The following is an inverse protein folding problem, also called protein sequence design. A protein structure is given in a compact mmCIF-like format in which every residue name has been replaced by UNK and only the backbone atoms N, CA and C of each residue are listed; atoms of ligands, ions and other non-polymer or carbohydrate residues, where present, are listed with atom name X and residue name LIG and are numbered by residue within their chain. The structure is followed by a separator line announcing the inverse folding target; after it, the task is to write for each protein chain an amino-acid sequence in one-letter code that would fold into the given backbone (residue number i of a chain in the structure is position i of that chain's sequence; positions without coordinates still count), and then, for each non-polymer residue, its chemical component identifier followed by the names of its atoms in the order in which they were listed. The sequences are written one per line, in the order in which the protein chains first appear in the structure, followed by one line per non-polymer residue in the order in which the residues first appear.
data_IF_248506700052
#
_entry.id   IF_248506700052
#
_cell.length_a   1.000
_cell.length_b   1.000
_cell.length_c   1.000
_cell.angle_alpha   90.00
_cell.angle_beta   90.00
_cell.angle_gamma   90.00
#
_symmetry.space_group_name_H-M   'P 1'
#
loop_
_entity.id
_entity.type
_entity.pdbx_description
1 polymer ?
#
# COMPACT_ATOMS: atom_id res chain seq x y z
N UNK A 1 19.26 -27.02 -16.56
CA UNK A 1 19.36 -27.19 -15.08
C UNK A 1 19.35 -26.05 -14.40
N UNK A 2 17.91 -25.67 -14.64
CA UNK A 2 17.08 -24.99 -13.62
C UNK A 2 17.03 -25.21 -11.83
N UNK A 3 18.14 -24.40 -10.95
CA UNK A 3 18.83 -24.67 -9.46
C UNK A 3 17.21 -23.75 -9.61
N UNK A 4 16.05 -24.79 -8.42
CA UNK A 4 15.40 -24.41 -7.74
C UNK A 4 15.51 -23.43 -6.50
N UNK A 5 15.29 -21.65 -7.21
CA UNK A 5 15.81 -20.97 -6.31
C UNK A 5 14.43 -21.26 -4.85
N UNK A 6 14.75 -22.10 -4.17
CA UNK A 6 13.57 -22.05 -3.28
C UNK A 6 13.79 -20.85 -1.95
N UNK A 7 12.30 -19.88 -2.27
CA UNK A 7 12.85 -19.02 -1.08
C UNK A 7 13.56 -19.31 0.21
N UNK A 8 13.96 -18.88 0.41
CA UNK A 8 15.14 -18.73 2.00
C UNK A 8 14.16 -17.84 3.10
N UNK A 9 13.36 -18.26 3.79
CA UNK A 9 12.63 -17.73 4.94
C UNK A 9 13.76 -17.08 5.90
N UNK A 10 13.45 -15.54 6.14
CA UNK A 10 14.61 -14.92 6.65
C UNK A 10 13.60 -15.23 8.05
N UNK A 11 14.29 -15.26 9.38
CA UNK A 11 13.73 -15.35 10.79
C UNK A 11 13.11 -13.62 10.65
N UNK A 12 11.91 -13.78 10.66
CA UNK A 12 11.08 -12.34 10.68
C UNK A 12 12.14 -11.77 12.56
N UNK A 13 12.37 -10.43 12.80
CA UNK A 13 13.35 -9.69 13.64
C UNK A 13 12.28 -9.76 14.42
N UNK A 14 11.91 -10.30 15.38
CA UNK A 14 11.17 -10.31 16.48
C UNK A 14 10.98 -8.82 16.64
N UNK A 15 10.11 -7.89 16.92
CA UNK A 15 9.71 -6.38 16.88
C UNK A 15 9.03 -6.46 18.54
N UNK A 16 9.90 -5.39 18.79
CA UNK A 16 9.74 -5.69 20.45
C UNK A 16 8.26 -5.04 20.51
N UNK A 17 7.70 -5.87 21.70
CA UNK A 17 5.90 -5.79 21.92
C UNK A 17 5.53 -4.32 21.66
N UNK A 18 5.93 -3.55 22.60
CA UNK A 18 5.47 -1.82 23.11
C UNK A 18 5.45 -1.45 21.15
N UNK A 19 6.69 -1.85 20.06
CA UNK A 19 6.77 -1.19 18.93
C UNK A 19 5.34 -2.02 18.46
N UNK A 20 5.43 -3.12 18.39
CA UNK A 20 4.44 -3.71 17.61
C UNK A 20 2.95 -3.12 17.71
N UNK A 21 2.35 -2.49 19.15
CA UNK A 21 1.73 -2.33 19.47
C UNK A 21 1.33 -1.02 18.73
N UNK A 22 2.44 0.02 18.32
CA UNK A 22 2.12 1.37 17.95
C UNK A 22 2.36 1.18 16.15
N UNK A 23 2.57 -0.10 16.12
CA UNK A 23 2.59 -0.29 14.30
C UNK A 23 1.41 -0.86 14.08
N UNK A 24 0.52 -1.77 14.97
CA UNK A 24 -0.95 -2.30 15.00
C UNK A 24 -1.92 -1.11 15.23
N UNK A 25 -1.73 -0.20 15.79
CA UNK A 25 -2.47 1.20 16.19
C UNK A 25 -2.59 1.93 14.51
N UNK A 26 -1.41 2.45 14.54
CA UNK A 26 -1.06 3.23 13.12
C UNK A 26 -1.41 2.85 11.68
N UNK A 27 -1.10 1.37 11.76
CA UNK A 27 -1.69 0.60 10.52
C UNK A 27 -3.33 0.67 10.73
N UNK A 28 -3.82 0.11 11.87
CA UNK A 28 -5.58 0.21 11.87
C UNK A 28 -6.03 1.56 11.28
N UNK A 29 -5.23 2.57 11.75
CA UNK A 29 -5.56 4.10 11.20
C UNK A 29 -5.80 4.04 10.02
N UNK A 30 -4.14 4.00 9.61
CA UNK A 30 -4.18 3.73 7.90
C UNK A 30 -4.91 3.45 7.24
N UNK A 31 -5.35 1.82 7.70
CA UNK A 31 -6.30 1.08 6.94
C UNK A 31 -7.66 2.25 7.16
N UNK A 32 -8.10 2.59 8.24
CA UNK A 32 -9.20 3.06 8.12
C UNK A 32 -9.64 4.88 7.24
N UNK A 33 -8.26 5.40 7.38
CA UNK A 33 -7.81 6.48 6.57
C UNK A 33 -7.63 6.15 4.73
N UNK A 34 -7.64 4.93 4.32
CA UNK A 34 -7.91 4.02 3.27
C UNK A 34 -6.78 4.53 1.91
N UNK A 35 -6.58 3.75 1.01
CA UNK A 35 -6.22 4.59 -0.31
C UNK A 35 -6.04 5.96 -0.66
N UNK A 36 -7.54 6.06 0.19
CA UNK A 36 -7.23 8.10 -0.33
C UNK A 36 -6.33 8.79 -0.38
N UNK A 37 -5.58 8.00 0.46
CA UNK A 37 -4.02 9.27 0.58
C UNK A 37 -2.73 8.85 0.06
N UNK A 38 -3.16 7.92 -1.18
CA UNK A 38 -2.08 7.53 -1.78
C UNK A 38 -2.11 8.14 -3.39
N UNK A 39 -1.26 8.86 -3.69
CA UNK A 39 -1.45 9.80 -4.50
C UNK A 39 -1.41 9.03 -6.13
N UNK A 40 -2.58 9.18 -7.13
CA UNK A 40 -1.85 8.37 -8.53
C UNK A 40 -0.91 9.57 -9.40
N UNK A 41 -0.21 8.96 -9.97
CA UNK A 41 1.30 9.71 -11.26
C UNK A 41 0.44 10.98 -11.66
N UNK A 42 -0.02 12.16 -11.92
CA UNK A 42 -0.56 12.79 -12.93
C UNK A 42 -0.60 12.38 -14.19
N UNK A 43 0.43 11.36 -14.45
CA UNK A 43 0.20 10.92 -15.87
C UNK A 43 -0.57 9.72 -15.92
N UNK A 44 -1.17 8.88 -14.47
CA UNK A 44 -1.98 7.93 -14.89
C UNK A 44 -3.47 8.41 -14.72
N UNK A 45 -3.54 9.20 -14.10
CA UNK A 45 -4.83 9.51 -13.08
C UNK A 45 -5.71 9.25 -14.40
N UNK A 46 -5.58 9.83 -15.58
CA UNK A 46 -6.47 9.71 -16.80
C UNK A 46 -6.89 8.46 -16.94
N UNK A 47 -6.28 6.85 -16.74
CA UNK A 47 -6.65 5.78 -16.37
C UNK A 47 -7.83 5.25 -15.65
N UNK A 48 -8.05 6.44 -14.69
CA UNK A 48 -9.12 6.36 -13.45
C UNK A 48 -10.31 6.76 -14.02
N UNK A 49 -10.54 7.26 -14.56
CA UNK A 49 -11.84 8.70 -15.37
C UNK A 49 -12.81 7.50 -15.19
N UNK A 50 -13.75 7.80 -14.56
CA UNK A 50 -15.16 7.70 -15.06
C UNK A 50 -16.10 8.16 -14.77
N UNK A 51 -17.44 8.13 -16.28
CA UNK A 51 -18.22 8.81 -16.11
C UNK A 51 -19.40 8.76 -15.72
N UNK A 52 -20.23 9.80 -15.44
CA UNK A 52 -21.38 9.93 -14.36
C UNK A 52 -22.20 10.80 -15.26
N UNK A 53 -23.64 11.25 -14.78
CA UNK A 53 -24.69 10.91 -16.03
C UNK A 53 -24.42 12.74 -16.73
N UNK A 54 -23.35 13.12 -15.65
CA UNK A 54 -23.45 15.00 -16.22
C UNK A 54 -21.79 15.14 -16.43
N UNK A 55 -20.73 14.38 -15.81
CA UNK A 55 -19.20 14.61 -16.27
C UNK A 55 -19.03 13.60 -16.12
N UNK A 56 -17.17 13.64 -16.65
CA UNK A 56 -16.23 12.29 -16.69
C UNK A 56 -15.26 12.77 -15.50
N UNK A 57 -14.91 12.30 -14.71
CA UNK A 57 -14.08 12.41 -13.37
C UNK A 57 -13.15 11.33 -13.30
N UNK A 58 -11.45 12.11 -12.80
CA UNK A 58 -10.80 11.03 -12.46
C UNK A 58 -10.26 11.40 -11.20
N UNK A 59 -9.90 9.93 -11.07
CA UNK A 59 -9.46 9.88 -8.96
C UNK A 59 -7.87 10.37 -8.90
N UNK A 60 -7.92 11.30 -8.29
CA UNK A 60 -6.22 11.62 -7.74
C UNK A 60 -5.96 10.85 -7.19
N UNK A 61 -6.36 9.74 -5.93
CA UNK A 61 -5.73 9.34 -5.21
C UNK A 61 -6.35 7.98 -5.60
N UNK A 62 -5.33 6.87 -5.16
CA UNK A 62 -5.81 5.71 -5.50
C UNK A 62 -7.58 4.54 -5.45
N UNK A 63 -8.28 4.49 -6.10
CA UNK A 63 -9.56 3.86 -5.92
C UNK A 63 -9.80 2.53 -5.27
N UNK A 64 -10.74 2.43 -4.87
CA UNK A 64 -11.35 0.66 -4.48
C UNK A 64 -11.19 -0.22 -6.02
N UNK A 65 -10.98 -1.35 -6.10
CA UNK A 65 -10.99 -1.63 -7.38
C UNK A 65 -10.08 -1.60 -8.24
N UNK A 66 -8.63 -1.00 -8.26
CA UNK A 66 -7.68 -1.31 -8.96
C UNK A 66 -6.58 -2.97 -8.33
N UNK A 67 -6.39 -2.70 -9.61
CA UNK A 67 -5.98 -4.25 -9.37
C UNK A 67 -4.78 -4.48 -9.05
N UNK A 68 -3.70 -3.32 -8.62
CA UNK A 68 -2.21 -2.61 -8.30
C UNK A 68 -2.52 -2.12 -6.98
N UNK A 69 -3.78 -1.73 -6.37
CA UNK A 69 -4.26 -0.95 -5.21
C UNK A 69 -3.22 -1.55 -4.17
N UNK A 70 -3.26 -3.14 -4.05
CA UNK A 70 -2.92 -3.94 -2.95
C UNK A 70 -1.34 -4.15 -2.37
N UNK A 71 -0.74 -3.93 -3.75
CA UNK A 71 0.75 -4.17 -3.67
C UNK A 71 1.23 -2.82 -3.32
N UNK A 72 0.52 -2.00 -4.32
CA UNK A 72 1.11 -0.50 -3.89
C UNK A 72 0.70 0.01 -2.49
N UNK A 73 0.17 -0.31 -1.88
CA UNK A 73 -0.40 -0.24 -0.83
C UNK A 73 0.37 -0.90 0.41
N UNK A 74 0.73 -2.37 0.61
CA UNK A 74 2.28 -2.64 1.26
C UNK A 74 2.93 -2.22 0.77
N UNK A 75 3.59 -1.43 -0.40
CA UNK A 75 4.48 -1.11 -0.42
C UNK A 75 4.84 0.36 0.30
N UNK A 76 4.09 1.07 0.44
CA UNK A 76 3.69 2.49 1.03
C UNK A 76 3.47 1.92 2.29
N UNK A 77 2.85 1.38 2.89
CA UNK A 77 3.05 0.63 4.45
C UNK A 77 5.10 0.25 4.81
N UNK A 78 5.35 -0.78 3.70
CA UNK A 78 6.39 -0.68 4.19
C UNK A 78 7.88 0.29 4.24
N UNK A 79 7.71 1.54 3.36
CA UNK A 79 8.38 2.55 3.38
C UNK A 79 8.21 3.06 4.71
N UNK A 80 7.08 3.41 5.18
CA UNK A 80 6.44 3.97 6.67
C UNK A 80 7.33 3.23 7.35
N UNK A 81 7.74 2.40 7.34
CA UNK A 81 7.61 1.41 8.85
C UNK A 81 9.16 0.89 8.29
N UNK A 82 9.99 1.41 6.99
CA UNK A 82 11.35 1.02 7.24
C UNK A 82 11.86 1.99 8.58
N UNK A 83 12.12 3.01 8.86
CA UNK A 83 12.48 3.58 9.44
C UNK A 83 12.12 3.32 10.95
N UNK A 84 11.43 2.17 11.33
CA UNK A 84 11.01 1.68 12.54
C UNK A 84 11.85 0.52 12.83
N UNK A 85 12.17 -0.10 11.63
CA UNK A 85 13.09 -1.64 11.36
C UNK A 85 14.35 -1.65 11.41
N UNK A 86 14.89 -0.69 11.37
CA UNK A 86 16.31 -0.25 11.11
C UNK A 86 16.95 -0.71 12.70
#
# INVERSE_FOLDING_TARGET
MEEEIKPIRQQQRRLNPTILDVVKKEVTKLIAAGYMQIYIAPEDQHKTTFTCLFDTFAYTCMPFGLCNAPSTFQRFMTSIFLDLLQ
#
